data_IF_909590804699
#
_entry.id   IF_909590804699
#
_cell.length_a   1.000
_cell.length_b   1.000
_cell.length_c   1.000
_cell.angle_alpha   90.00
_cell.angle_beta   90.00
_cell.angle_gamma   90.00
#
_symmetry.space_group_name_H-M   'P 1'
#
loop_
_entity.id
_entity.type
_entity.pdbx_description
1 polymer ?
#
# COMPACT_ATOMS: atom_id res chain seq x y z
N UNK A 1 32.83 -17.50 16.46
CA UNK A 1 32.33 -16.18 16.30
C UNK A 1 31.28 -15.88 15.55
N UNK A 2 30.34 -15.93 15.86
CA UNK A 2 29.13 -16.07 15.12
C UNK A 2 28.62 -14.40 15.15
N UNK A 3 28.78 -14.28 13.53
CA UNK A 3 28.29 -12.72 13.44
C UNK A 3 26.72 -12.85 13.29
N UNK A 4 26.29 -12.31 14.12
CA UNK A 4 24.54 -12.39 14.02
C UNK A 4 24.65 -10.62 13.88
N UNK A 5 24.75 -10.48 12.96
CA UNK A 5 24.95 -8.46 12.10
C UNK A 5 23.17 -8.75 11.61
N UNK A 6 22.33 -8.23 12.95
CA UNK A 6 20.91 -7.66 13.20
C UNK A 6 21.12 -6.25 12.10
N UNK A 7 20.54 -6.47 10.68
CA UNK A 7 20.72 -5.15 10.38
C UNK A 7 19.32 -4.59 11.11
N UNK A 8 19.81 -3.58 11.67
CA UNK A 8 18.90 -2.53 12.24
C UNK A 8 18.07 -1.44 10.70
N UNK A 9 17.29 -2.44 10.22
CA UNK A 9 16.37 -1.99 9.22
C UNK A 9 15.92 -0.75 9.85
N UNK A 10 15.67 0.67 9.33
CA UNK A 10 14.63 1.35 9.79
C UNK A 10 13.07 0.92 9.87
N UNK A 11 12.77 0.97 11.01
CA UNK A 11 10.96 0.60 10.98
C UNK A 11 10.48 1.23 10.21
N UNK A 12 10.86 2.48 9.80
CA UNK A 12 10.17 3.22 8.94
C UNK A 12 10.64 2.65 7.28
N UNK A 13 11.41 2.33 7.18
CA UNK A 13 11.79 1.65 5.64
C UNK A 13 10.72 0.33 5.49
N UNK A 14 10.77 -0.64 6.73
CA UNK A 14 9.93 -1.66 5.97
C UNK A 14 8.58 -1.45 5.82
N UNK A 15 7.79 -0.38 6.91
CA UNK A 15 6.29 0.73 6.30
C UNK A 15 6.06 1.20 5.35
N UNK A 16 7.68 1.76 4.70
CA UNK A 16 7.43 2.28 3.01
C UNK A 16 7.42 0.81 2.13
N UNK A 17 8.24 0.32 2.61
CA UNK A 17 7.96 -0.97 1.34
C UNK A 17 6.36 -1.94 1.49
N UNK A 18 6.24 -2.20 2.62
CA UNK A 18 4.69 -2.44 2.75
C UNK A 18 3.85 -1.84 2.12
N UNK A 19 3.85 -0.78 2.31
CA UNK A 19 2.62 0.45 1.85
C UNK A 19 2.89 0.04 0.30
N UNK A 20 4.25 0.19 -0.46
CA UNK A 20 4.39 0.18 -1.82
C UNK A 20 3.91 -1.14 -2.36
N UNK A 21 4.33 -2.12 -2.07
CA UNK A 21 3.61 -3.30 -2.37
C UNK A 21 2.00 -3.49 -1.90
N UNK A 22 1.46 -3.22 -1.21
CA UNK A 22 -0.09 -3.22 -1.05
C UNK A 22 -0.63 -2.89 -1.76
N UNK A 23 0.15 -1.24 -2.57
CA UNK A 23 -0.67 -0.36 -3.47
C UNK A 23 -0.18 -1.13 -4.87
N UNK A 24 0.59 -1.79 -5.07
CA UNK A 24 1.16 -2.46 -5.64
C UNK A 24 0.02 -3.74 -6.23
N UNK A 25 0.17 -4.19 -5.37
CA UNK A 25 -0.94 -5.83 -5.36
C UNK A 25 -2.45 -5.17 -5.55
N UNK A 26 -2.94 -4.17 -4.83
CA UNK A 26 -3.95 -3.72 -5.07
C UNK A 26 -4.88 -3.17 -6.52
N UNK A 27 -3.75 -2.45 -7.08
CA UNK A 27 -3.60 -2.01 -8.64
C UNK A 27 -3.80 -3.02 -9.45
N UNK A 28 -2.80 -4.12 -9.28
CA UNK A 28 -3.39 -5.15 -10.28
C UNK A 28 -4.68 -5.85 -10.15
N UNK A 29 -4.83 -5.90 -9.19
CA UNK A 29 -6.06 -7.15 -8.72
C UNK A 29 -7.42 -6.07 -9.18
N UNK A 30 -7.29 -4.99 -9.22
CA UNK A 30 -8.58 -4.12 -9.51
C UNK A 30 -8.76 -3.63 -10.92
N UNK A 31 -7.21 -4.11 -12.17
CA UNK A 31 -7.04 -3.87 -13.47
C UNK A 31 -7.45 -5.30 -13.84
N UNK A 32 -7.01 -6.16 -13.35
CA UNK A 32 -7.20 -8.05 -13.86
C UNK A 32 -8.83 -7.44 -13.30
N UNK A 33 -9.56 -7.31 -12.57
CA UNK A 33 -11.04 -7.19 -12.76
C UNK A 33 -11.83 -6.01 -13.81
N UNK A 34 -11.05 -5.07 -14.25
CA UNK A 34 -11.52 -4.36 -15.28
C UNK A 34 -12.11 -2.87 -14.71
N UNK A 35 -11.87 -2.81 -13.06
CA UNK A 35 -12.16 -1.69 -12.97
C UNK A 35 -11.15 -0.75 -13.12
N UNK A 36 -10.93 0.49 -13.00
CA UNK A 36 -9.60 2.02 -13.49
C UNK A 36 -9.10 1.70 -11.81
N UNK A 37 -8.03 1.17 -11.81
CA UNK A 37 -7.33 1.13 -10.40
C UNK A 37 -6.95 2.71 -9.70
N UNK A 38 -6.70 3.75 -10.76
CA UNK A 38 -6.12 4.95 -9.67
C UNK A 38 -7.02 5.37 -9.14
N UNK A 39 -8.63 5.53 -9.98
CA UNK A 39 -9.73 6.27 -9.63
C UNK A 39 -10.36 5.04 -8.29
N UNK A 40 -10.46 4.09 -8.16
CA UNK A 40 -10.75 3.08 -7.02
C UNK A 40 -10.31 3.00 -5.56
N UNK A 41 -8.96 3.71 -5.81
CA UNK A 41 -7.51 3.92 -4.78
C UNK A 41 -7.51 5.38 -4.11
N UNK A 42 -7.74 5.85 -5.17
CA UNK A 42 -8.45 7.89 -4.74
C UNK A 42 -9.54 7.64 -3.92
N UNK A 43 -10.59 6.91 -4.56
CA UNK A 43 -11.84 6.64 -4.05
C UNK A 43 -11.80 6.36 -2.34
N UNK A 44 -10.98 5.58 -2.54
CA UNK A 44 -10.94 4.66 -1.05
C UNK A 44 -10.16 5.63 -0.41
N UNK A 45 -8.96 6.44 -0.54
CA UNK A 45 -8.14 6.98 0.06
C UNK A 45 -8.89 8.10 0.82
N UNK A 46 -9.94 8.84 -0.09
CA UNK A 46 -10.60 10.21 0.32
C UNK A 46 -11.54 9.55 1.35
N UNK A 47 -12.57 8.42 0.68
CA UNK A 47 -13.73 8.34 1.05
C UNK A 47 -13.50 7.32 2.42
N UNK A 48 -12.51 6.46 3.04
CA UNK A 48 -12.44 5.21 3.86
C UNK A 48 -12.95 4.20 3.18
N UNK A 49 -13.89 4.66 2.61
CA UNK A 49 -15.06 2.94 2.54
C UNK A 49 -13.94 1.75 1.54
N UNK A 50 -14.17 0.60 2.15
CA UNK A 50 -13.35 -0.05 1.74
C UNK A 50 -14.26 -0.94 0.22
N UNK A 51 -15.44 -0.43 -0.26
CA UNK A 51 -16.34 -0.72 -1.10
C UNK A 51 -15.47 -0.55 -2.64
N UNK A 52 -14.90 0.44 -2.28
CA UNK A 52 -14.20 0.90 -3.60
C UNK A 52 -12.89 -0.20 -4.23
N UNK A 53 -12.39 -1.02 -2.84
CA UNK A 53 -11.35 -1.94 -3.47
C UNK A 53 -12.09 -3.32 -3.56
N UNK A 54 -11.54 -3.92 -4.95
CA UNK A 54 -12.20 -5.26 -4.58
C UNK A 54 -11.67 -6.67 -3.79
N UNK A 55 -12.24 -7.55 -3.61
CA UNK A 55 -11.97 -8.61 -2.54
C UNK A 55 -11.27 -9.67 -2.89
N UNK A 56 -10.95 -9.12 -4.38
CA UNK A 56 -10.52 -10.26 -5.01
C UNK A 56 -8.55 -10.17 -4.81
N UNK A 57 -8.38 -11.62 -4.79
CA UNK A 57 -6.35 -11.54 -3.89
C UNK A 57 -6.16 -10.98 -2.59
N UNK A 58 -7.18 -10.91 -2.29
CA UNK A 58 -7.40 -10.21 -0.83
C UNK A 58 -6.72 -8.73 -0.56
N UNK A 59 -6.96 -8.39 -1.26
CA UNK A 59 -6.33 -6.81 -2.10
C UNK A 59 -6.98 -5.86 -0.69
N UNK A 60 -8.81 -6.06 -0.80
CA UNK A 60 -9.19 -5.43 0.09
C UNK A 60 -8.70 -5.30 1.63
N UNK A 61 -8.69 -6.77 1.85
CA UNK A 61 -8.20 -6.86 3.43
C UNK A 61 -6.31 -6.49 3.74
N UNK A 62 -5.64 -6.33 2.60
CA UNK A 62 -4.36 -6.20 3.21
C UNK A 62 -4.52 -4.70 3.14
N UNK A 63 -5.15 -3.83 1.96
CA UNK A 63 -5.38 -2.38 2.06
C UNK A 63 -5.98 -1.86 3.39
N UNK A 64 -6.85 -2.52 3.74
CA UNK A 64 -7.48 -2.25 5.07
C UNK A 64 -6.94 -2.06 6.08
N UNK A 65 -5.37 -3.03 6.33
CA UNK A 65 -5.02 -3.58 7.17
C UNK A 65 -3.74 -2.02 7.24
N UNK A 66 -3.87 -1.32 6.56
CA UNK A 66 -2.65 0.07 6.60
C UNK A 66 -3.82 0.95 6.81
N UNK A 67 -3.06 2.00 7.65
CA UNK A 67 -3.34 3.15 7.72
C UNK A 67 -3.73 4.28 6.42
N UNK A 68 -5.00 5.38 6.49
CA UNK A 68 -4.61 5.92 5.42
C UNK A 68 -3.97 6.51 5.14
N UNK A 69 -3.83 7.67 6.55
CA UNK A 69 -2.31 8.64 6.50
C UNK A 69 -1.38 8.14 6.44
N UNK A 70 -0.99 7.16 6.61
CA UNK A 70 0.30 6.34 6.08
C UNK A 70 0.42 6.14 4.93
N UNK A 71 -0.58 5.85 4.52
CA UNK A 71 -0.55 5.59 2.35
C UNK A 71 -0.21 6.64 1.91
N UNK A 72 -0.96 7.64 2.32
CA UNK A 72 -0.77 9.24 1.63
C UNK A 72 0.83 9.47 1.78
N UNK A 73 0.87 9.36 3.47
CA UNK A 73 2.32 10.11 3.76
C UNK A 73 3.76 9.43 2.79
N UNK A 74 3.56 7.88 2.70
CA UNK A 74 4.64 7.42 1.50
C UNK A 74 3.89 7.61 0.41
N UNK A 75 2.97 7.95 -0.31
CA UNK A 75 2.94 8.65 -1.90
C UNK A 75 3.61 10.13 -2.25
N UNK A 76 3.49 10.58 -0.80
CA UNK A 76 3.92 12.08 -0.87
C UNK A 76 5.49 11.97 -1.05
N UNK A 77 5.87 11.24 0.10
CA UNK A 77 7.68 11.37 0.54
C UNK A 77 8.41 10.69 -0.81
N UNK A 78 7.08 9.30 -1.59
CA UNK A 78 7.97 8.67 -2.97
C UNK A 78 8.00 9.80 -3.67
N UNK A 79 6.75 10.58 -4.19
CA UNK A 79 6.49 11.76 -5.04
C UNK A 79 7.33 13.12 -4.95
N UNK A 80 7.80 13.04 -3.64
CA UNK A 80 8.93 14.10 -3.40
C UNK A 80 10.29 13.56 -3.63
N UNK A 81 10.45 12.68 -2.90
CA UNK A 81 12.06 11.96 -2.89
C UNK A 81 12.64 11.91 -4.36
N UNK A 82 12.61 13.06 -5.27
CA UNK A 82 12.85 13.00 -6.78
C UNK A 82 14.51 13.89 -6.69
#
# INVERSE_FOLDING_TARGET
>A
MDSNTTFLFDVSEIDNVLVDQTIKDVYEALEEKGYNPINQIVGYLISGDPGYISSYKESRKKICKLERTQIIEVLLRNYLSK
#
